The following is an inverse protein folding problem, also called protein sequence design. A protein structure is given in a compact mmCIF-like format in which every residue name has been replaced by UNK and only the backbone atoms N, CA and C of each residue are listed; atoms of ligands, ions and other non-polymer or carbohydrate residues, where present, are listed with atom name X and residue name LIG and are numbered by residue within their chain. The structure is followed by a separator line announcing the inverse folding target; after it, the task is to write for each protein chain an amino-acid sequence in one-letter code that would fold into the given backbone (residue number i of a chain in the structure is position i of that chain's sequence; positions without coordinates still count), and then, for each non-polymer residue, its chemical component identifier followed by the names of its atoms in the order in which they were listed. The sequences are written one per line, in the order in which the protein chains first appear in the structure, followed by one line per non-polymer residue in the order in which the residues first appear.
data_IF_828274097876
#
_entry.id   IF_828274097876
#
_cell.length_a   1.000
_cell.length_b   1.000
_cell.length_c   1.000
_cell.angle_alpha   90.00
_cell.angle_beta   90.00
_cell.angle_gamma   90.00
#
_symmetry.space_group_name_H-M   'P 1'
#
loop_
_entity.id
_entity.type
_entity.pdbx_description
1 polymer ?
#
# COMPACT_ATOMS: atom_id res chain seq x y z
N UNK A 1 -4.51 -7.62 -8.81
CA UNK A 1 -4.53 -7.26 -7.42
C UNK A 1 -3.23 -6.59 -7.07
N UNK A 2 -2.41 -5.12 -7.32
CA UNK A 2 -1.64 -5.01 -7.69
C UNK A 2 -0.49 -4.74 -5.56
N UNK A 3 0.36 -5.18 -5.45
CA UNK A 3 0.36 -5.13 -4.38
C UNK A 3 2.19 -4.33 -4.16
N UNK A 4 2.38 -2.95 -3.36
CA UNK A 4 2.98 -2.34 -3.16
C UNK A 4 4.04 -2.59 -2.02
N UNK A 5 5.18 -2.39 -1.79
CA UNK A 5 6.12 -2.51 -1.28
C UNK A 5 6.71 -1.75 -0.87
N UNK A 6 6.65 -0.78 0.76
CA UNK A 6 7.56 0.33 1.29
C UNK A 6 8.44 0.23 1.84
N UNK A 7 9.40 1.28 1.88
CA UNK A 7 10.34 0.91 3.25
C UNK A 7 9.55 1.42 4.00
N UNK A 8 9.40 0.95 6.03
CA UNK A 8 9.07 1.10 7.08
C UNK A 8 9.98 2.79 7.29
N UNK A 9 11.35 2.55 7.04
CA UNK A 9 12.12 3.90 7.73
C UNK A 9 11.89 4.70 6.98
N UNK A 10 11.63 4.91 5.34
CA UNK A 10 12.20 6.16 4.70
C UNK A 10 10.82 6.18 3.86
N UNK A 11 9.86 5.30 3.66
CA UNK A 11 8.18 5.54 3.17
C UNK A 11 8.76 4.80 1.32
N UNK A 12 9.73 5.06 0.95
CA UNK A 12 10.31 4.88 -0.58
C UNK A 12 9.63 3.67 -0.53
N UNK A 13 8.83 3.47 -2.20
CA UNK A 13 8.79 1.82 -3.08
C UNK A 13 9.87 1.39 -3.10
N UNK A 14 10.20 0.02 -2.72
CA UNK A 14 11.41 -0.92 -3.07
C UNK A 14 11.13 -1.73 -4.05
N UNK A 15 10.07 -1.95 -3.92
CA UNK A 15 9.09 -3.55 -5.50
C UNK A 15 7.97 -3.16 -5.43
N UNK A 16 6.99 -3.05 -6.29
CA UNK A 16 5.80 -2.82 -7.10
C UNK A 16 5.30 -4.13 -8.17
N UNK A 17 4.46 -4.95 -7.50
CA UNK A 17 3.94 -6.19 -8.12
C UNK A 17 2.58 -5.44 -8.98
N UNK A 18 2.72 -5.51 -10.07
CA UNK A 18 1.56 -4.48 -10.80
C UNK A 18 0.19 -5.86 -11.48
N UNK A 19 1.12 -6.88 -11.94
CA UNK A 19 0.70 -8.04 -13.12
C UNK A 19 1.69 -9.31 -12.88
N UNK A 20 0.77 -10.27 -12.78
CA UNK A 20 1.20 -11.86 -13.30
C UNK A 20 1.95 -11.74 -14.55
N UNK A 21 2.86 -12.33 -14.71
CA UNK A 21 3.72 -12.36 -15.65
C UNK A 21 4.55 -11.01 -16.34
N UNK A 22 4.64 -10.29 -14.98
CA UNK A 22 5.75 -9.42 -15.54
C UNK A 22 7.43 -10.00 -14.99
N UNK A 23 7.53 -10.39 -13.63
CA UNK A 23 8.96 -11.02 -13.05
C UNK A 23 8.81 -12.37 -12.38
N UNK A 24 8.03 -12.62 -12.13
CA UNK A 24 7.68 -14.10 -11.04
C UNK A 24 6.50 -14.90 -11.32
N UNK A 25 6.43 -15.49 -10.52
CA UNK A 25 5.26 -16.43 -11.43
C UNK A 25 4.10 -16.14 -10.31
N UNK A 26 4.29 -15.48 -9.12
CA UNK A 26 3.17 -14.92 -8.17
C UNK A 26 4.51 -13.80 -7.31
N UNK A 27 3.14 -12.92 -6.51
CA UNK A 27 3.64 -12.20 -5.38
C UNK A 27 4.79 -12.61 -4.52
N UNK A 28 5.89 -12.10 -4.26
CA UNK A 28 7.14 -12.07 -3.87
C UNK A 28 6.94 -11.60 -2.34
N UNK A 29 6.91 -12.94 -1.30
CA UNK A 29 6.65 -12.41 -0.14
C UNK A 29 7.61 -11.60 0.32
N UNK A 30 7.93 -10.69 1.69
CA UNK A 30 8.71 -9.74 1.87
C UNK A 30 10.22 -10.21 2.47
N UNK A 31 9.42 -11.81 2.84
CA UNK A 31 11.20 -12.21 3.23
C UNK A 31 11.52 -12.58 1.89
N UNK A 32 11.73 -12.94 0.88
CA UNK A 32 12.22 -13.09 -0.36
C UNK A 32 12.48 -11.71 -1.31
N UNK A 33 11.53 -10.81 -0.50
CA UNK A 33 12.02 -9.58 -1.60
C UNK A 33 13.21 -9.03 -0.65
N UNK A 34 12.93 -9.24 0.72
CA UNK A 34 14.66 -8.77 1.70
C UNK A 34 15.81 -9.43 1.65
N UNK A 35 15.36 -11.40 0.91
CA UNK A 35 16.87 -11.66 0.77
C UNK A 35 17.25 -11.03 -0.59
N UNK A 36 16.22 -10.73 -2.13
CA UNK A 36 16.96 -10.03 -3.21
C UNK A 36 17.40 -8.52 -2.89
N UNK A 37 17.54 -8.17 -1.92
CA UNK A 37 17.63 -6.85 -1.03
C UNK A 37 18.59 -6.88 -0.57
N UNK A 38 19.08 -7.88 0.10
CA UNK A 38 20.62 -7.78 0.96
C UNK A 38 20.18 -7.58 2.14
N UNK A 39 18.84 -7.57 2.66
CA UNK A 39 17.92 -7.54 3.69
C UNK A 39 18.55 -5.72 4.16
N UNK A 40 18.36 -5.03 3.25
CA UNK A 40 18.79 -3.62 3.31
C UNK A 40 17.98 -2.78 2.28
N UNK A 41 17.28 -1.74 2.62
CA UNK A 41 16.56 -0.66 1.83
C UNK A 41 17.26 0.02 0.85
N UNK A 42 17.31 -0.21 -0.16
CA UNK A 42 18.25 0.76 -1.29
C UNK A 42 17.98 2.44 -1.50
N UNK A 43 17.08 3.06 -0.63
CA UNK A 43 17.22 4.38 -0.61
C UNK A 43 17.69 4.59 0.82
N UNK A 44 17.34 3.70 1.27
CA UNK A 44 17.65 4.34 3.27
C UNK A 44 18.88 3.86 4.03
N UNK A 45 19.16 2.58 3.54
CA UNK A 45 20.31 1.25 3.78
C UNK A 45 20.00 1.09 5.17
N UNK A 46 18.86 1.60 5.87
CA UNK A 46 18.16 0.95 6.87
C UNK A 46 17.86 -0.96 6.61
N UNK A 47 17.59 -2.03 7.95
CA UNK A 47 17.57 -3.07 7.77
C UNK A 47 16.27 -3.10 7.32
N UNK A 48 15.93 -4.16 6.29
CA UNK A 48 14.85 -4.62 6.07
C UNK A 48 13.97 -5.72 6.92
N UNK A 49 12.97 -5.44 8.01
CA UNK A 49 12.33 -6.87 8.50
C UNK A 49 10.85 -6.83 7.83
N UNK A 50 10.40 -8.09 8.02
CA UNK A 50 9.21 -9.32 7.88
C UNK A 50 8.27 -7.87 8.44
N UNK A 51 7.21 -7.44 7.44
CA UNK A 51 6.05 -6.27 8.22
C UNK A 51 5.55 -7.19 9.07
N UNK A 52 4.21 -6.68 10.39
CA UNK A 52 3.47 -6.87 11.12
C UNK A 52 2.58 -6.18 10.03
N UNK A 53 1.09 -6.88 11.01
CA UNK A 53 -0.18 -6.79 10.20
C UNK A 53 -0.38 -5.73 10.14
N UNK A 54 -0.04 -4.42 11.51
CA UNK A 54 -0.22 -2.98 11.63
C UNK A 54 0.62 -2.60 10.09
N UNK A 55 1.68 -3.13 9.60
CA UNK A 55 1.73 -2.42 8.44
C UNK A 55 1.26 -2.36 7.27
N UNK A 56 0.52 -3.49 6.70
CA UNK A 56 -0.57 -3.69 5.94
C UNK A 56 -1.47 -3.39 5.56
N UNK A 57 -2.01 -2.05 4.32
CA UNK A 57 -2.50 -1.74 4.22
C UNK A 57 -3.60 -2.03 3.02
N UNK A 58 -4.93 -2.37 3.39
CA UNK A 58 -5.89 -2.70 2.33
C UNK A 58 -6.60 -2.01 1.63
N UNK A 59 -6.39 -1.59 0.28
CA UNK A 59 -7.10 -0.50 -0.40
C UNK A 59 -8.10 -1.25 -0.94
N UNK A 60 -9.72 -0.70 -0.90
CA UNK A 60 -11.05 -1.26 -1.57
C UNK A 60 -10.30 -1.02 -3.01
N UNK A 61 -11.87 -0.79 -3.71
CA UNK A 61 -11.71 -0.30 -5.61
C UNK A 61 -11.05 0.50 -4.94
N UNK A 62 -10.08 0.88 -5.65
CA UNK A 62 -10.00 2.25 -6.20
C UNK A 62 -10.11 3.06 -7.45
N UNK A 63 -10.52 3.92 -7.78
CA UNK A 63 -11.37 4.44 -8.87
C UNK A 63 -9.79 5.78 -9.48
N UNK A 64 -9.09 6.09 -9.00
CA UNK A 64 -7.98 6.85 -9.18
C UNK A 64 -6.96 5.39 -9.74
N UNK A 65 -5.91 5.28 -10.99
CA UNK A 65 -4.77 5.16 -11.03
C UNK A 65 -3.85 4.24 -10.35
N UNK A 66 -3.35 3.84 -10.50
CA UNK A 66 -2.26 2.66 -9.28
C UNK A 66 -1.02 3.95 -9.34
N UNK A 67 -0.64 4.68 -10.26
CA UNK A 67 0.41 5.57 -10.64
C UNK A 67 0.61 6.35 -9.72
N UNK A 68 -1.37 6.93 -9.48
CA UNK A 68 -0.94 8.48 -8.30
C UNK A 68 -1.16 7.59 -7.08
N UNK A 69 -1.10 6.64 -6.55
CA UNK A 69 -0.80 5.89 -5.55
C UNK A 69 0.66 5.61 -5.05
N UNK A 70 1.78 5.43 -5.88
CA UNK A 70 3.02 5.66 -6.07
C UNK A 70 3.72 7.00 -6.06
N UNK A 71 3.20 7.72 -6.66
CA UNK A 71 3.46 9.05 -6.33
C UNK A 71 3.61 9.97 -4.96
N UNK A 72 2.78 9.80 -4.09
CA UNK A 72 2.04 10.49 -2.86
C UNK A 72 3.18 9.60 -1.82
N UNK A 73 3.89 9.89 -0.38
CA UNK A 73 4.02 9.06 0.35
C UNK A 73 2.95 9.64 1.50
N UNK A 74 2.34 10.62 1.31
CA UNK A 74 1.64 11.17 2.89
C UNK A 74 0.08 11.22 2.25
N UNK A 75 -0.69 10.56 1.45
CA UNK A 75 -2.77 10.64 1.46
C UNK A 75 -3.34 9.57 1.82
N UNK A 76 -2.89 9.11 3.31
CA UNK A 76 -3.84 8.18 3.73
C UNK A 76 -4.45 8.32 4.73
N UNK A 77 -5.05 9.83 4.97
CA UNK A 77 -6.44 9.90 5.55
C UNK A 77 -7.77 9.57 5.00
N UNK A 78 -8.12 8.46 5.36
CA UNK A 78 -9.27 8.25 5.13
C UNK A 78 -10.23 9.39 4.87
N UNK A 79 -10.91 9.50 3.79
CA UNK A 79 -12.17 10.29 3.79
C UNK A 79 -13.26 9.44 5.39
N UNK A 80 -13.33 10.43 6.37
CA UNK A 80 -14.33 10.29 7.41
C UNK A 80 -15.72 10.46 6.75
N UNK A 81 -16.29 9.04 6.81
CA UNK A 81 -17.75 9.64 6.73
C UNK A 81 -18.64 9.98 7.94
N UNK A 82 -18.72 11.27 7.62
CA UNK A 82 -19.39 12.31 8.77
C UNK A 82 -21.37 11.60 7.89
N UNK A 83 -21.91 10.96 8.47
CA UNK A 83 -22.86 10.29 8.17
C UNK A 83 -23.92 11.84 8.42
N UNK A 84 -24.39 12.54 7.76
CA UNK A 84 -25.54 13.63 7.86
C UNK A 84 -26.70 12.34 7.93
N UNK A 85 -27.27 12.07 8.99
CA UNK A 85 -28.54 11.77 8.80
C UNK A 85 -29.31 12.66 8.80
N UNK A 86 -30.24 13.05 7.07
CA UNK A 86 -30.95 13.86 7.14
C UNK A 86 -32.36 12.76 7.35
N UNK A 87 -33.52 12.96 8.72
CA UNK A 87 -34.73 12.59 8.88
C UNK A 87 -35.40 13.42 7.91
N UNK A 88 -36.15 12.60 6.75
CA UNK A 88 -37.11 13.38 5.84
C UNK A 88 -38.45 13.09 6.58
N UNK A 89 -39.04 14.33 7.22
CA UNK A 89 -40.12 14.13 8.23
C UNK A 89 -41.47 14.05 7.11
N UNK A 90 -42.33 13.04 6.51
CA UNK A 90 -43.97 13.51 5.70
C UNK A 90 -44.37 13.74 6.52
N UNK A 91 -45.21 15.40 6.63
CA UNK A 91 -46.08 15.05 7.18
C UNK A 91 -47.90 14.45 6.30
N UNK A 92 -48.55 14.35 6.99
CA UNK A 92 -50.08 14.14 6.69
C UNK A 92 -50.80 14.81 7.15
#
# INVERSE_FOLDING_TARGET
MPVIYRCKGCGSIIFTFERVGQDCFGVPSPSELSMRLEGRCPHCGRPLSTPRLEDVKVLGRITAPLKTYLSEPEVLTAPSQEGVLTTASVSH
#
